data_IF_406820957829
#
_entry.id   IF_406820957829
#
_cell.length_a   1.000
_cell.length_b   1.000
_cell.length_c   1.000
_cell.angle_alpha   90.00
_cell.angle_beta   90.00
_cell.angle_gamma   90.00
#
_symmetry.space_group_name_H-M   'P 1'
#
loop_
_entity.id
_entity.type
_entity.pdbx_description
1 polymer ?
#
# COMPACT_ATOMS: atom_id res chain seq x y z
N UNK A 1 12.57 3.34 27.98
CA UNK A 1 11.31 4.21 27.49
C UNK A 1 10.78 4.23 26.12
N UNK A 2 11.80 3.98 25.15
CA UNK A 2 11.72 3.84 23.59
C UNK A 2 11.07 2.67 23.16
N UNK A 3 11.14 1.74 23.76
CA UNK A 3 11.04 0.20 23.66
C UNK A 3 9.68 -0.02 23.08
N UNK A 4 8.55 0.54 23.87
CA UNK A 4 7.08 -0.32 24.27
C UNK A 4 6.49 0.26 23.01
N UNK A 5 6.36 1.83 22.13
CA UNK A 5 5.94 2.22 21.13
C UNK A 5 6.51 1.80 19.70
N UNK A 6 7.30 1.12 19.81
CA UNK A 6 8.49 0.77 18.04
C UNK A 6 7.33 0.03 17.22
N UNK A 7 6.96 -1.20 18.02
CA UNK A 7 6.40 -2.20 17.31
C UNK A 7 4.97 -1.93 16.97
N UNK A 8 4.20 -1.25 18.70
CA UNK A 8 3.11 -0.47 17.63
C UNK A 8 2.83 0.27 16.67
N UNK A 9 3.70 0.91 16.26
CA UNK A 9 3.82 2.19 14.95
C UNK A 9 4.52 1.31 13.78
N UNK A 10 5.42 -0.20 13.99
CA UNK A 10 5.47 -1.33 12.82
C UNK A 10 4.45 -1.82 12.59
N UNK A 11 3.79 -2.22 13.81
CA UNK A 11 2.31 -2.74 13.45
C UNK A 11 1.17 -2.37 12.75
N UNK A 12 1.47 -0.92 13.39
CA UNK A 12 0.27 0.09 12.62
C UNK A 12 0.33 0.52 11.13
N UNK A 13 2.11 0.42 10.88
CA UNK A 13 2.59 0.51 9.42
C UNK A 13 2.56 -0.70 8.51
N UNK A 14 2.01 -1.87 8.72
CA UNK A 14 2.29 -3.27 8.67
C UNK A 14 0.70 -3.64 7.76
N UNK A 15 -0.43 -2.88 8.38
CA UNK A 15 -1.37 -3.06 8.95
C UNK A 15 -2.46 -1.93 7.62
N UNK A 16 -1.39 -1.04 7.50
CA UNK A 16 -2.36 0.42 6.38
C UNK A 16 -2.78 -0.43 5.28
N UNK A 17 -2.31 -1.11 4.91
CA UNK A 17 -1.88 -1.90 3.70
C UNK A 17 -2.35 -3.34 3.51
N UNK A 18 -3.54 -4.04 3.22
CA UNK A 18 -4.31 -4.83 3.51
C UNK A 18 -3.29 -6.09 2.29
N UNK A 19 -3.51 -6.92 2.68
CA UNK A 19 -2.84 -8.21 1.44
C UNK A 19 -3.95 -8.18 0.03
N UNK A 20 -4.99 -7.69 0.35
CA UNK A 20 -5.81 -7.66 -0.97
C UNK A 20 -6.06 -6.24 -1.55
N UNK A 21 -5.01 -5.49 -0.69
CA UNK A 21 -5.31 -3.74 -1.92
C UNK A 21 -5.56 -4.27 -3.28
N UNK A 22 -4.45 -5.06 -3.71
CA UNK A 22 -4.64 -4.77 -5.31
C UNK A 22 -5.61 -5.39 -6.04
N UNK A 23 -6.70 -5.76 -5.31
CA UNK A 23 -8.16 -6.68 -6.04
C UNK A 23 -9.00 -5.54 -5.28
N UNK A 24 -9.12 -4.95 -4.34
CA UNK A 24 -10.21 -3.91 -3.66
C UNK A 24 -9.73 -2.58 -4.26
N UNK A 25 -8.94 -1.81 -4.68
CA UNK A 25 -8.33 -0.66 -4.63
C UNK A 25 -8.88 -0.34 -6.07
N UNK A 26 -9.83 0.59 -6.42
CA UNK A 26 -10.60 1.42 -7.19
C UNK A 26 -11.68 0.59 -7.64
N UNK A 27 -11.95 -0.63 -6.96
CA UNK A 27 -12.96 -1.16 -6.83
C UNK A 27 -13.89 -1.72 -6.32
N UNK A 28 -13.95 -1.27 -4.91
CA UNK A 28 -14.76 -1.53 -4.02
C UNK A 28 -14.28 0.44 -3.28
N UNK A 29 -16.30 0.57 -3.33
CA UNK A 29 -16.59 2.20 -2.70
C UNK A 29 -16.28 2.03 -1.35
N UNK A 30 -16.02 1.07 -0.54
CA UNK A 30 -15.68 1.76 0.45
C UNK A 30 -13.33 1.51 0.42
N UNK A 31 -13.43 1.49 -0.84
CA UNK A 31 -11.64 1.37 -0.99
C UNK A 31 -11.01 0.38 -0.20
N UNK A 32 -9.53 0.80 -0.03
CA UNK A 32 -8.89 -0.45 0.49
C UNK A 32 -8.86 -0.19 2.29
N UNK A 33 -9.12 1.42 2.52
CA UNK A 33 -9.00 1.67 3.80
C UNK A 33 -10.13 1.04 4.52
N UNK A 34 -11.67 0.76 3.79
CA UNK A 34 -12.70 0.92 4.77
C UNK A 34 -13.28 -0.94 5.12
N UNK A 35 -12.37 -1.62 4.16
CA UNK A 35 -12.77 -2.96 4.97
C UNK A 35 -11.35 -3.61 5.59
N UNK A 36 -10.63 -4.90 5.24
CA UNK A 36 -10.41 -5.39 6.24
C UNK A 36 -9.05 -3.99 6.91
N UNK A 37 -8.64 -3.38 6.75
CA UNK A 37 -7.13 -2.57 7.44
C UNK A 37 -8.24 -1.51 8.21
N UNK A 38 -9.62 -1.05 8.40
CA UNK A 38 -10.18 -0.87 9.11
C UNK A 38 -10.85 -2.09 10.54
N UNK A 39 -10.87 -2.94 10.04
CA UNK A 39 -10.95 -3.78 10.97
C UNK A 39 -9.98 -5.00 12.00
N UNK A 40 -8.56 -4.45 11.04
CA UNK A 40 -7.86 -4.90 12.29
C UNK A 40 -6.91 -3.09 12.80
N UNK A 41 -7.18 -1.93 12.55
CA UNK A 41 -6.72 -1.22 13.01
C UNK A 41 -7.89 -1.14 14.34
N UNK A 42 -9.49 -1.35 14.28
CA UNK A 42 -10.27 -1.30 15.46
C UNK A 42 -9.74 -2.15 16.19
N UNK A 43 -9.20 -3.59 15.72
CA UNK A 43 -8.97 -4.56 16.80
C UNK A 43 -7.36 -4.83 17.49
N UNK A 44 -6.44 -3.44 16.27
CA UNK A 44 -5.18 -3.36 17.40
C UNK A 44 -5.03 -2.52 17.97
N UNK A 45 -6.08 -1.29 17.93
CA UNK A 45 -5.92 0.03 18.24
C UNK A 45 -7.21 0.44 17.97
N UNK A 46 -7.95 0.08 19.57
CA UNK A 46 -9.16 0.54 19.55
C UNK A 46 -9.17 1.80 20.29
N UNK A 47 -8.26 2.47 20.60
CA UNK A 47 -7.61 3.80 20.76
C UNK A 47 -7.80 4.50 19.80
N UNK A 48 -7.35 4.12 18.51
CA UNK A 48 -6.31 4.81 17.79
C UNK A 48 -5.28 4.83 17.70
N UNK A 49 -4.62 5.50 17.22
CA UNK A 49 -2.89 5.83 17.02
C UNK A 49 -2.95 7.28 17.00
N UNK A 50 -1.95 7.73 17.55
CA UNK A 50 -1.35 9.16 17.72
C UNK A 50 -1.21 10.06 16.30
N UNK A 51 -1.51 11.13 16.14
CA UNK A 51 -1.16 11.53 15.11
C UNK A 51 0.12 11.62 14.62
N UNK A 52 1.31 11.69 15.20
CA UNK A 52 2.92 11.71 15.15
C UNK A 52 3.06 10.20 14.28
N UNK A 53 2.61 8.92 14.97
CA UNK A 53 2.83 7.79 14.26
C UNK A 53 1.63 7.72 13.02
N UNK A 54 0.83 8.43 12.77
CA UNK A 54 0.01 8.38 11.60
C UNK A 54 0.61 9.30 10.05
N UNK A 55 1.70 10.59 10.93
CA UNK A 55 2.44 11.25 10.01
C UNK A 55 3.75 10.28 9.78
N UNK A 56 4.42 9.29 10.51
CA UNK A 56 5.67 8.44 10.02
C UNK A 56 5.19 7.72 9.18
N UNK A 57 4.15 7.00 9.65
CA UNK A 57 3.14 5.64 8.19
C UNK A 57 2.73 6.51 7.40
N UNK A 58 2.65 7.71 7.25
CA UNK A 58 2.10 8.43 5.79
C UNK A 58 3.53 9.00 4.85
N UNK A 59 4.86 9.72 6.08
CA UNK A 59 6.08 9.38 5.14
C UNK A 59 6.61 8.42 4.94
N UNK A 60 6.87 7.46 5.44
CA UNK A 60 7.41 5.60 5.36
C UNK A 60 6.81 5.14 3.98
N UNK A 61 5.74 5.42 3.60
CA UNK A 61 4.48 5.07 2.57
C UNK A 61 5.32 5.85 1.42
N UNK A 62 5.17 6.81 1.41
CA UNK A 62 5.73 8.06 0.19
C UNK A 62 6.67 7.61 0.00
N UNK A 63 7.81 7.49 1.13
CA UNK A 63 9.55 7.21 0.84
C UNK A 63 9.43 6.01 0.20
N UNK A 64 8.58 4.47 0.38
CA UNK A 64 8.34 3.14 -0.31
C UNK A 64 8.08 3.44 -1.48
N UNK A 65 6.61 3.96 -2.24
CA UNK A 65 6.09 4.00 -2.70
C UNK A 65 7.23 4.97 -3.83
N UNK A 66 8.21 5.47 -3.79
CA UNK A 66 9.12 6.59 -4.41
C UNK A 66 10.34 5.73 -4.51
N UNK A 67 10.54 4.64 -3.91
CA UNK A 67 11.40 3.87 -4.58
C UNK A 67 11.09 2.70 -5.68
N UNK A 68 10.01 2.73 -5.88
CA UNK A 68 9.90 1.70 -6.28
C UNK A 68 8.70 2.44 -7.71
N UNK A 69 8.52 3.36 -8.01
CA UNK A 69 7.76 4.19 -9.13
C UNK A 69 8.90 4.45 -9.92
N UNK A 70 8.52 4.02 -11.64
CA UNK A 70 9.58 4.65 -12.32
C UNK A 70 9.02 6.38 -12.91
N UNK A 71 9.96 6.89 -12.92
CA UNK A 71 9.21 8.28 -13.54
C UNK A 71 8.35 8.01 -14.80
N UNK A 72 6.67 7.98 -15.14
CA UNK A 72 6.43 7.52 -16.31
C UNK A 72 6.38 8.88 -17.14
N UNK A 73 6.22 9.24 -18.26
CA UNK A 73 5.59 10.06 -19.10
C UNK A 73 4.72 10.39 -18.85
N UNK A 74 4.15 11.99 -18.17
CA UNK A 74 2.69 12.75 -18.43
C UNK A 74 2.29 13.21 -19.62
N UNK A 75 1.30 13.85 -19.88
CA UNK A 75 0.78 14.25 -20.95
C UNK A 75 0.50 15.73 -20.33
N UNK A 76 -0.17 17.12 -21.37
CA UNK A 76 0.01 18.43 -20.69
C UNK A 76 -0.75 18.42 -19.43
N UNK A 77 -1.48 17.41 -19.01
CA UNK A 77 -2.84 17.55 -17.97
C UNK A 77 -2.70 16.96 -16.88
N UNK A 78 -0.89 16.94 -16.80
CA UNK A 78 -0.16 15.39 -15.73
C UNK A 78 -1.04 14.02 -15.68
N UNK A 79 -1.64 13.38 -16.66
CA UNK A 79 -2.16 12.10 -16.77
C UNK A 79 -1.07 11.34 -17.23
N UNK A 80 -0.65 10.12 -16.75
CA UNK A 80 0.11 8.72 -17.07
C UNK A 80 -0.21 8.37 -18.47
N UNK A 81 0.42 8.02 -19.46
CA UNK A 81 0.09 7.74 -20.85
C UNK A 81 -0.73 6.34 -20.35
N UNK A 82 -1.88 5.80 -20.98
CA UNK A 82 -3.18 4.94 -20.99
C UNK A 82 -1.74 3.44 -20.68
N UNK A 83 -0.79 3.37 -21.67
CA UNK A 83 -0.17 1.94 -21.70
C UNK A 83 0.81 1.81 -20.44
N UNK A 84 0.82 2.62 -19.48
CA UNK A 84 1.81 2.48 -18.18
C UNK A 84 0.75 2.14 -17.23
N UNK A 85 -0.81 2.43 -17.02
CA UNK A 85 -1.65 2.32 -16.53
C UNK A 85 -1.60 0.53 -16.30
N UNK A 86 -1.30 0.23 -14.87
CA UNK A 86 -0.81 -1.88 -14.13
C UNK A 86 -2.77 -1.62 -14.34
N UNK A 87 -3.36 -2.85 -14.45
CA UNK A 87 -4.56 -3.27 -14.10
C UNK A 87 -3.99 -4.84 -13.90
N UNK A 88 -3.96 -4.60 -12.75
CA UNK A 88 -3.01 -5.81 -11.67
C UNK A 88 -4.44 -6.96 -11.98
N UNK A 89 -5.79 -6.66 -11.53
CA UNK A 89 -6.69 -7.70 -11.57
C UNK A 89 -6.79 -8.34 -12.79
N UNK A 90 -6.82 -8.00 -14.31
CA UNK A 90 -7.12 -8.54 -15.45
C UNK A 90 -5.73 -10.00 -15.32
N UNK A 91 -4.86 -9.45 -15.14
CA UNK A 91 -3.68 -10.75 -15.69
C UNK A 91 -2.89 -10.10 -14.45
N UNK A 92 -3.40 -10.96 -13.05
CA UNK A 92 -2.15 -10.91 -12.08
C UNK A 92 -0.94 -11.93 -12.60
N UNK A 93 0.31 -11.36 -12.24
CA UNK A 93 1.67 -12.10 -12.50
C UNK A 93 2.22 -11.74 -10.99
N UNK A 94 3.02 -13.23 -10.85
CA UNK A 94 4.21 -12.78 -9.71
C UNK A 94 5.45 -13.21 -10.54
N UNK A 95 6.64 -12.50 -10.29
CA UNK A 95 7.52 -12.44 -11.35
C UNK A 95 8.53 -12.79 -10.22
N UNK A 96 9.76 -13.60 -10.65
CA UNK A 96 10.87 -13.61 -9.87
C UNK A 96 11.70 -12.63 -10.16
N UNK A 97 12.15 -11.90 -8.88
CA UNK A 97 12.86 -10.55 -8.51
C UNK A 97 13.76 -10.51 -9.60
N UNK A 98 14.72 -11.63 -9.92
CA UNK A 98 16.14 -11.92 -10.25
C UNK A 98 16.19 -12.00 -11.86
N UNK A 99 15.01 -12.86 -12.27
CA UNK A 99 15.02 -13.35 -13.50
C UNK A 99 14.20 -12.66 -14.34
N UNK A 100 12.98 -12.23 -13.91
CA UNK A 100 12.20 -11.50 -14.42
C UNK A 100 10.67 -13.11 -14.90
N UNK A 101 11.12 -14.09 -14.44
CA UNK A 101 10.21 -14.95 -15.27
C UNK A 101 9.28 -15.22 -14.45
N UNK A 102 7.91 -15.63 -14.84
CA UNK A 102 6.65 -15.59 -14.44
C UNK A 102 6.58 -17.09 -13.43
N UNK A 103 6.67 -16.67 -11.88
CA UNK A 103 6.66 -18.04 -11.29
C UNK A 103 5.06 -18.88 -11.56
N UNK A 104 5.08 -19.93 -11.94
CA UNK A 104 4.49 -20.97 -11.89
C UNK A 104 3.77 -21.35 -10.56
N UNK A 105 2.64 -21.92 -10.47
CA UNK A 105 2.20 -22.40 -9.46
C UNK A 105 2.28 -23.75 -8.73
#
# INVERSE_FOLDING_TARGET
MADQKLWQAKLAARVHDPAEKALVLMRDPAGHEGGTTRELFNTFFPQGIDSQTKQWIKTADHWASAADRPQFPQDANNRYANWAQVRFEQSPEIKHPLTGGKCQR
#
